data_IF_839303766310
#
_entry.id   IF_839303766310
#
_cell.length_a   1.000
_cell.length_b   1.000
_cell.length_c   1.000
_cell.angle_alpha   90.00
_cell.angle_beta   90.00
_cell.angle_gamma   90.00
#
_symmetry.space_group_name_H-M   'P 1'
#
loop_
_entity.id
_entity.type
_entity.pdbx_description
1 polymer ?
#
# COMPACT_ATOMS: atom_id res chain seq x y z
N UNK A 1 19.38 31.92 -20.16
CA UNK A 1 17.80 32.01 -19.52
C UNK A 1 17.22 30.20 -19.36
N UNK A 2 17.53 29.82 -18.03
CA UNK A 2 17.48 28.66 -17.74
C UNK A 2 15.66 28.25 -17.95
N UNK A 3 14.83 27.82 -18.52
CA UNK A 3 13.57 27.30 -18.00
C UNK A 3 13.38 26.08 -17.79
N UNK A 4 12.75 26.02 -16.18
CA UNK A 4 12.79 24.80 -15.25
C UNK A 4 11.45 24.68 -15.32
N UNK A 5 11.29 23.40 -15.94
CA UNK A 5 9.80 22.94 -16.29
C UNK A 5 9.48 22.20 -14.79
N UNK A 6 8.42 22.83 -14.13
CA UNK A 6 8.03 22.11 -12.89
C UNK A 6 7.10 21.23 -13.54
N UNK A 7 7.23 19.56 -13.21
CA UNK A 7 6.24 18.44 -13.31
C UNK A 7 5.76 18.48 -11.92
N UNK A 8 4.39 18.94 -11.92
CA UNK A 8 3.83 18.43 -11.21
C UNK A 8 3.15 17.45 -10.80
N UNK A 9 4.12 16.71 -9.53
CA UNK A 9 3.66 14.95 -9.13
C UNK A 9 2.59 15.13 -8.14
N UNK A 10 0.98 14.31 -8.75
CA UNK A 10 0.37 14.42 -7.81
C UNK A 10 0.34 13.24 -7.25
N UNK A 11 0.68 13.25 -6.01
CA UNK A 11 0.72 12.50 -4.92
C UNK A 11 -0.44 12.09 -4.46
N UNK A 12 -1.00 10.85 -5.07
CA UNK A 12 -2.72 10.28 -4.40
C UNK A 12 -2.04 9.52 -3.15
N UNK A 13 -3.05 9.53 -1.87
CA UNK A 13 -2.36 8.22 -0.99
C UNK A 13 -2.38 7.14 -1.56
N UNK A 14 -1.06 6.92 -1.08
CA UNK A 14 -0.62 5.13 -1.45
C UNK A 14 -1.56 4.35 -1.19
N UNK A 15 -2.06 3.13 -1.91
CA UNK A 15 -3.15 2.32 -1.40
C UNK A 15 -2.62 1.34 -0.32
N UNK A 16 -3.07 0.97 0.18
CA UNK A 16 -3.01 0.00 1.61
C UNK A 16 -3.90 -1.31 1.33
N UNK A 17 -3.21 -2.70 1.86
CA UNK A 17 -3.57 -4.13 1.38
C UNK A 17 -3.10 -4.67 3.38
N UNK A 18 -4.72 -5.18 2.82
CA UNK A 18 -4.47 -6.72 4.14
C UNK A 18 -3.36 -7.50 3.34
N UNK A 19 -2.52 -8.13 3.98
CA UNK A 19 -1.06 -9.11 3.97
C UNK A 19 -1.58 -10.26 4.37
N UNK A 20 -1.70 -10.98 4.49
CA UNK A 20 -1.57 -12.61 5.02
C UNK A 20 -0.37 -12.95 5.31
N UNK A 21 0.25 -13.96 5.80
CA UNK A 21 1.50 -14.78 6.35
C UNK A 21 0.75 -16.08 6.16
N UNK A 22 2.06 -16.60 4.92
CA UNK A 22 1.53 -18.14 4.50
C UNK A 22 2.49 -19.21 5.48
N UNK A 23 2.66 -18.43 6.59
CA UNK A 23 3.34 -19.28 7.62
C UNK A 23 2.66 -19.41 8.40
N UNK A 24 1.30 -19.08 9.01
CA UNK A 24 0.62 -18.81 9.87
C UNK A 24 -0.67 -18.26 9.91
N UNK A 25 -1.17 -18.01 8.86
CA UNK A 25 -2.21 -16.94 8.41
C UNK A 25 -2.25 -15.73 9.15
N UNK A 26 -1.86 -14.99 9.63
CA UNK A 26 -1.66 -13.45 10.52
C UNK A 26 -1.94 -12.42 9.30
N UNK A 27 -2.86 -12.02 9.86
CA UNK A 27 -3.12 -10.70 8.90
C UNK A 27 -2.92 -9.71 9.20
N UNK A 28 -1.84 -8.85 8.63
CA UNK A 28 -1.29 -6.79 9.11
C UNK A 28 -1.71 -6.53 7.55
N UNK A 29 -1.81 -5.06 7.67
CA UNK A 29 -2.24 -3.90 7.25
C UNK A 29 -0.93 -3.17 6.88
N UNK A 30 -0.59 -3.16 5.65
CA UNK A 30 0.80 -2.40 5.14
C UNK A 30 0.27 -1.96 3.55
N UNK A 31 0.91 -0.84 3.00
CA UNK A 31 0.80 -0.40 1.88
C UNK A 31 2.03 -1.24 0.81
N UNK A 32 3.06 -1.83 1.70
CA UNK A 32 3.71 -2.78 0.47
C UNK A 32 3.92 -4.48 1.55
N UNK A 33 4.46 -5.11 0.88
CA UNK A 33 4.39 -6.57 1.57
C UNK A 33 6.17 -6.70 2.25
N UNK A 34 4.83 -7.06 3.52
CA UNK A 34 6.19 -7.37 4.57
C UNK A 34 7.47 -7.97 4.20
N UNK A 35 7.65 -8.85 3.27
CA UNK A 35 8.67 -9.60 3.41
C UNK A 35 8.10 -10.75 2.33
N UNK A 36 8.85 -11.88 2.10
CA UNK A 36 8.24 -12.89 1.36
C UNK A 36 8.06 -13.83 2.08
N UNK A 37 6.87 -14.88 1.74
CA UNK A 37 6.06 -15.44 2.67
C UNK A 37 4.72 -14.63 3.05
N UNK A 38 4.70 -13.51 2.76
CA UNK A 38 3.61 -12.86 2.72
C UNK A 38 2.78 -12.90 1.39
N UNK A 39 1.25 -12.69 1.26
CA UNK A 39 0.39 -12.79 -0.21
C UNK A 39 -0.92 -11.62 0.42
N UNK A 40 -1.13 -11.20 -0.97
CA UNK A 40 -2.27 -10.44 -0.58
C UNK A 40 -3.52 -10.82 -0.50
N UNK A 41 -4.03 -10.66 0.55
CA UNK A 41 -5.00 -10.95 0.76
C UNK A 41 -6.71 -10.10 0.15
N UNK A 42 -6.75 -8.84 0.75
CA UNK A 42 -7.54 -7.92 0.14
C UNK A 42 -6.97 -6.46 -0.10
N UNK A 43 -7.56 -5.54 -0.29
CA UNK A 43 -7.82 -4.13 -0.92
C UNK A 43 -7.78 -3.73 -2.35
N UNK A 44 -7.39 -2.81 -2.64
CA UNK A 44 -7.03 -1.22 -2.31
C UNK A 44 -7.60 -0.67 -1.30
N UNK A 45 -7.35 -0.56 -0.19
CA UNK A 45 -7.86 0.39 1.01
C UNK A 45 -7.50 1.98 1.10
N UNK A 46 -8.38 3.13 1.10
CA UNK A 46 -7.75 4.51 1.51
C UNK A 46 -7.26 4.98 2.76
N UNK A 47 -7.08 3.84 3.84
CA UNK A 47 -6.85 3.88 5.44
C UNK A 47 -5.59 2.89 5.27
N UNK A 48 -5.23 3.69 6.26
CA UNK A 48 -3.87 2.83 7.25
C UNK A 48 -4.60 1.50 7.89
N UNK A 49 -6.05 1.42 8.57
CA UNK A 49 -6.33 0.30 8.99
C UNK A 49 -7.06 -0.60 8.32
N UNK A 50 -6.93 -0.87 6.76
CA UNK A 50 -7.66 -1.47 5.98
C UNK A 50 -8.97 -1.96 6.29
N UNK A 51 -9.63 -0.77 6.64
CA UNK A 51 -11.39 -0.79 6.83
C UNK A 51 -11.66 -0.26 5.44
N UNK A 52 -12.80 -1.47 5.22
CA UNK A 52 -13.95 -0.57 4.28
C UNK A 52 -14.78 0.37 5.40
N UNK A 53 -15.16 1.50 4.68
CA UNK A 53 -15.69 3.10 5.93
C UNK A 53 -17.27 2.66 5.83
#
# INVERSE_FOLDING_TARGET
MLMVLAVNASADMAPWYRWESQADGRLVCSQQSPGEGWRRFAGPFNNAGCRDR
#
